data_IF_329017657806
#
_entry.id   IF_329017657806
#
_cell.length_a   1.000
_cell.length_b   1.000
_cell.length_c   1.000
_cell.angle_alpha   90.00
_cell.angle_beta   90.00
_cell.angle_gamma   90.00
#
_symmetry.space_group_name_H-M   'P 1'
#
loop_
_entity.id
_entity.type
_entity.pdbx_description
1 polymer ?
#
# COMPACT_ATOMS: atom_id res chain seq x y z
N UNK A 1 22.76 -4.60 -7.72
CA UNK A 1 21.96 -4.37 -6.48
C UNK A 1 20.83 -5.69 -6.59
N UNK A 2 20.85 -5.77 -5.17
CA UNK A 2 19.80 -7.13 -4.74
C UNK A 2 18.31 -6.45 -4.45
N UNK A 3 17.34 -6.48 -5.16
CA UNK A 3 16.74 -6.12 -5.24
C UNK A 3 15.98 -7.17 -3.82
N UNK A 4 15.78 -6.26 -2.59
CA UNK A 4 15.57 -7.51 -1.44
C UNK A 4 13.74 -7.74 -1.66
N UNK A 5 13.64 -8.99 -2.60
CA UNK A 5 12.40 -9.46 -2.38
C UNK A 5 12.00 -9.69 -0.77
N UNK A 6 10.52 -8.74 -0.86
CA UNK A 6 9.88 -9.01 0.90
C UNK A 6 9.50 -10.51 0.73
N UNK A 7 9.85 -11.05 1.60
CA UNK A 7 9.77 -12.32 1.92
C UNK A 7 8.04 -12.73 2.29
N UNK A 8 7.59 -13.38 1.20
CA UNK A 8 6.40 -13.36 1.21
C UNK A 8 5.64 -14.58 1.95
N UNK A 9 6.93 -15.09 3.27
CA UNK A 9 6.25 -15.67 4.13
C UNK A 9 6.26 -14.86 5.49
N UNK A 10 7.47 -13.75 5.55
CA UNK A 10 6.52 -12.87 6.15
C UNK A 10 5.36 -12.07 6.58
N UNK A 11 4.31 -11.96 5.33
CA UNK A 11 3.42 -11.24 4.74
C UNK A 11 2.43 -12.65 5.49
N UNK A 12 2.64 -13.62 5.20
CA UNK A 12 1.61 -14.60 5.84
C UNK A 12 1.73 -14.69 6.77
N UNK A 13 2.29 -14.35 7.55
CA UNK A 13 3.03 -14.66 9.35
C UNK A 13 2.22 -13.56 9.63
N UNK A 14 2.57 -12.37 9.12
CA UNK A 14 1.51 -11.06 9.64
C UNK A 14 -0.24 -11.27 9.52
N UNK A 15 -0.46 -11.86 8.66
CA UNK A 15 -1.77 -11.83 8.06
C UNK A 15 -2.06 -13.08 9.31
N UNK A 16 -1.53 -14.70 9.49
CA UNK A 16 -2.21 -15.10 10.61
C UNK A 16 -2.18 -14.79 11.82
N UNK A 17 -1.30 -13.97 12.33
CA UNK A 17 -1.21 -13.66 13.88
C UNK A 17 -2.70 -12.51 13.59
N UNK A 18 -2.43 -11.04 12.74
CA UNK A 18 -3.67 -10.39 12.48
C UNK A 18 -5.09 -11.21 12.63
N UNK A 19 -4.73 -12.10 11.85
CA UNK A 19 -6.56 -12.84 11.52
C UNK A 19 -6.75 -13.31 13.01
N UNK A 20 -6.01 -14.03 13.36
CA UNK A 20 -6.02 -14.40 15.18
C UNK A 20 -6.47 -13.38 15.94
N UNK A 21 -5.62 -12.12 16.23
CA UNK A 21 -6.17 -11.33 16.89
C UNK A 21 -7.59 -10.79 16.56
N UNK A 22 -8.30 -10.43 16.00
CA UNK A 22 -9.49 -9.72 15.11
C UNK A 22 -10.81 -11.02 15.09
N UNK A 23 -10.05 -12.08 15.17
CA UNK A 23 -10.98 -13.12 15.90
C UNK A 23 -11.44 -13.33 16.94
N UNK A 24 -10.65 -13.07 17.60
CA UNK A 24 -10.47 -13.33 19.63
C UNK A 24 -11.17 -11.61 20.16
N UNK A 25 -10.77 -11.20 18.78
CA UNK A 25 -11.44 -9.39 19.34
C UNK A 25 -12.22 -8.50 18.17
N UNK A 26 -13.70 -9.23 17.51
CA UNK A 26 -14.01 -8.29 16.31
C UNK A 26 -14.52 -7.02 16.62
N UNK A 27 -14.23 -6.51 17.60
CA UNK A 27 -14.99 -4.93 18.04
C UNK A 27 -13.98 -3.94 18.75
N UNK A 28 -12.49 -4.40 18.14
CA UNK A 28 -11.80 -3.82 18.23
C UNK A 28 -11.12 -2.34 18.35
N UNK A 29 -11.38 -1.57 18.87
CA UNK A 29 -11.14 -0.15 18.78
C UNK A 29 -10.04 0.44 18.37
N UNK A 30 -9.63 1.62 18.05
CA UNK A 30 -8.42 1.72 17.55
C UNK A 30 -7.22 1.93 18.22
N UNK A 31 -7.13 2.65 19.43
CA UNK A 31 -6.12 2.16 20.28
C UNK A 31 -5.35 0.46 20.42
N UNK A 32 -6.34 -0.42 20.03
CA UNK A 32 -5.86 -1.91 20.77
C UNK A 32 -5.55 -2.21 19.36
N UNK A 33 -6.20 -1.64 18.04
CA UNK A 33 -5.83 -2.01 16.63
C UNK A 33 -4.42 -1.68 16.45
N UNK A 34 -4.14 -0.70 16.91
CA UNK A 34 -2.44 0.29 17.01
C UNK A 34 -1.72 -0.59 17.33
N UNK A 35 -1.80 -1.24 18.56
CA UNK A 35 -1.20 -1.93 19.42
C UNK A 35 -0.79 -3.34 19.53
N UNK A 36 -2.06 -4.03 19.06
CA UNK A 36 -1.60 -5.48 18.52
C UNK A 36 -1.56 -5.77 17.13
N UNK A 37 -2.16 -5.13 16.05
CA UNK A 37 -2.32 -5.30 14.77
C UNK A 37 -0.85 -4.29 14.29
N UNK A 38 -1.39 -3.15 13.99
CA UNK A 38 -0.74 -2.50 13.54
C UNK A 38 0.84 -2.25 13.51
N UNK A 39 1.38 -2.40 14.79
CA UNK A 39 2.57 -2.59 15.09
C UNK A 39 3.52 -3.61 14.46
N UNK A 40 2.96 -4.69 14.05
CA UNK A 40 3.31 -5.95 13.43
C UNK A 40 3.31 -5.31 11.41
N UNK A 41 2.36 -4.67 11.13
CA UNK A 41 2.38 -4.30 9.88
C UNK A 41 3.21 -3.13 9.83
N UNK A 42 3.59 -2.39 10.84
CA UNK A 42 4.67 -1.22 11.10
C UNK A 42 6.25 -2.07 10.91
N UNK A 43 6.43 -2.78 11.54
CA UNK A 43 7.64 -3.84 11.00
C UNK A 43 7.79 -4.17 10.25
N UNK A 44 6.86 -4.80 9.71
CA UNK A 44 7.18 -5.64 8.13
C UNK A 44 7.09 -4.44 6.90
N UNK A 45 6.67 -3.32 6.99
CA UNK A 45 6.85 -2.28 6.15
C UNK A 45 8.33 -1.65 6.58
N UNK A 46 9.48 -2.24 7.37
CA UNK A 46 10.71 -1.73 7.80
C UNK A 46 10.74 -0.35 8.63
N UNK A 47 8.99 0.16 8.81
CA UNK A 47 8.92 1.66 9.36
C UNK A 47 9.50 0.97 10.63
N UNK A 48 10.78 1.83 11.54
CA UNK A 48 10.93 1.70 12.64
C UNK A 48 10.94 2.94 13.62
N UNK A 49 10.07 2.56 14.65
CA UNK A 49 9.74 3.94 15.89
C UNK A 49 10.87 3.61 16.95
N UNK A 50 11.41 4.77 17.30
CA UNK A 50 11.09 6.45 16.22
C UNK A 50 12.39 6.60 15.72
N UNK A 51 12.85 5.50 14.85
CA UNK A 51 14.49 5.81 14.30
C UNK A 51 14.01 6.47 12.90
N UNK A 52 13.05 5.84 12.34
CA UNK A 52 12.47 6.91 10.86
C UNK A 52 10.88 6.95 10.96
N UNK A 53 10.36 6.65 11.67
CA UNK A 53 8.90 6.84 12.44
C UNK A 53 8.48 7.89 13.21
N UNK A 54 7.72 8.36 12.96
CA UNK A 54 7.42 9.84 14.13
C UNK A 54 5.66 8.79 14.37
N UNK A 55 5.38 8.91 15.45
CA UNK A 55 4.09 8.57 16.01
C UNK A 55 3.20 10.09 16.24
N UNK A 56 1.65 10.03 16.08
CA UNK A 56 0.76 11.36 15.81
C UNK A 56 1.38 12.45 15.42
N UNK A 57 1.91 12.85 14.38
CA UNK A 57 2.76 13.36 13.10
C UNK A 57 1.49 14.55 12.74
N UNK A 58 2.46 15.74 13.29
CA UNK A 58 1.31 17.14 13.27
C UNK A 58 1.49 17.44 11.90
N UNK A 59 0.34 17.33 11.08
CA UNK A 59 -0.12 18.03 9.49
C UNK A 59 -0.38 19.22 9.78
N UNK A 60 0.34 20.06 9.08
CA UNK A 60 -0.49 21.70 8.61
C UNK A 60 -1.26 21.34 7.28
N UNK A 61 -2.44 21.31 7.26
CA UNK A 61 -3.65 21.82 5.98
C UNK A 61 -4.58 22.91 6.54
N UNK A 62 -4.06 23.90 5.85
CA UNK A 62 -4.73 25.01 5.63
C UNK A 62 -4.57 25.53 6.91
N UNK A 63 -5.65 25.89 7.66
CA UNK A 63 -5.65 26.96 8.51
C UNK A 63 -6.01 25.50 9.92
N UNK A 64 -5.67 24.54 9.81
CA UNK A 64 -5.76 23.37 10.84
C UNK A 64 -4.45 22.23 10.66
N UNK A 65 -4.26 22.49 11.96
CA UNK A 65 -3.36 21.67 12.36
C UNK A 65 -4.06 20.03 12.46
N UNK A 66 -3.78 19.00 11.95
CA UNK A 66 -4.25 17.80 12.21
C UNK A 66 -3.13 16.52 12.78
N UNK A 67 -3.42 15.59 12.78
CA UNK A 67 -2.46 14.51 13.32
C UNK A 67 -2.82 13.24 12.26
N UNK A 68 -1.55 12.61 11.82
CA UNK A 68 -1.57 11.54 11.16
C UNK A 68 -0.96 10.38 12.15
N UNK A 69 -1.13 8.88 12.46
CA UNK A 69 -0.96 8.27 13.30
C UNK A 69 0.46 8.04 13.51
N UNK A 70 1.15 7.86 11.74
CA UNK A 70 2.26 7.69 12.08
C UNK A 70 3.01 7.84 10.21
N UNK A 71 4.10 8.66 10.76
CA UNK A 71 4.56 9.38 9.53
C UNK A 71 6.11 8.44 9.33
N UNK A 72 6.28 8.31 8.22
CA UNK A 72 7.59 7.41 7.91
C UNK A 72 8.67 9.17 7.62
N UNK A 73 9.57 9.42 8.61
CA UNK A 73 10.35 10.50 8.10
C UNK A 73 11.75 10.25 7.47
N UNK A 74 12.26 10.61 6.45
CA UNK A 74 13.18 10.22 5.64
C UNK A 74 13.93 11.61 5.32
N UNK A 75 15.13 11.48 5.94
CA UNK A 75 15.96 12.75 5.66
C UNK A 75 15.65 14.12 6.33
N UNK A 76 15.16 13.91 7.33
CA UNK A 76 14.33 15.20 8.28
C UNK A 76 12.81 15.07 7.55
N UNK A 77 12.27 14.53 6.72
CA UNK A 77 11.16 15.15 6.00
C UNK A 77 10.15 13.87 6.17
N UNK A 78 8.87 14.36 6.39
CA UNK A 78 7.72 12.72 5.67
C UNK A 78 7.67 12.85 4.81
N UNK A 79 7.54 11.27 4.14
CA UNK A 79 7.55 11.00 3.18
C UNK A 79 6.32 9.98 2.84
N UNK A 80 6.20 9.40 3.96
CA UNK A 80 4.71 8.48 3.76
C UNK A 80 4.30 8.57 5.26
N UNK A 81 2.51 9.00 5.11
CA UNK A 81 1.76 8.37 5.92
C UNK A 81 1.05 7.25 6.04
N UNK A 82 0.79 6.80 7.21
CA UNK A 82 0.18 5.58 7.68
C UNK A 82 -1.37 6.39 8.99
N UNK A 83 -2.70 5.74 8.48
CA UNK A 83 -3.64 6.30 9.40
C UNK A 83 -4.29 4.80 9.34
N UNK A 84 -4.84 4.79 10.94
CA UNK A 84 -5.54 3.62 11.45
C UNK A 84 -7.06 3.75 11.66
N UNK A 85 -7.56 3.30 11.85
CA UNK A 85 -9.11 3.19 12.60
C UNK A 85 -9.43 1.85 12.91
N UNK A 86 -10.56 1.66 13.95
CA UNK A 86 -10.69 0.29 14.67
C UNK A 86 -11.13 -0.41 13.34
N UNK A 87 -11.24 -1.92 14.13
CA UNK A 87 -11.16 -3.43 13.22
C UNK A 87 -12.74 -2.85 12.90
N UNK A 88 -13.54 -2.48 13.79
CA UNK A 88 -15.22 -2.51 13.72
C UNK A 88 -16.07 -0.63 12.82
N UNK A 89 -14.50 -0.34 12.41
CA UNK A 89 -14.84 0.96 11.75
C UNK A 89 -14.88 0.49 10.09
N UNK A 90 -15.51 0.84 9.13
CA UNK A 90 -15.23 1.05 7.65
C UNK A 90 -14.60 2.25 7.78
N UNK A 91 -13.53 1.92 6.37
CA UNK A 91 -13.10 3.36 5.85
C UNK A 91 -14.22 4.21 5.05
N UNK A 92 -14.74 5.17 6.11
CA UNK A 92 -15.91 5.75 4.74
C UNK A 92 -15.06 6.72 3.81
N UNK A 93 -16.47 7.31 3.04
CA UNK A 93 -15.72 8.36 2.30
C UNK A 93 -15.14 9.42 3.11
N UNK A 94 -15.35 10.11 4.00
CA UNK A 94 -15.14 11.56 4.97
C UNK A 94 -13.97 11.02 5.76
N UNK A 95 -13.41 9.56 5.35
CA UNK A 95 -12.09 9.26 6.18
C UNK A 95 -11.05 9.24 4.74
N UNK A 96 -11.46 8.71 3.89
CA UNK A 96 -10.58 8.51 2.98
C UNK A 96 -10.59 10.50 2.11
N UNK A 97 -11.04 11.37 1.80
CA UNK A 97 -11.34 12.41 1.87
C UNK A 97 -10.26 13.56 2.90
N UNK A 98 -10.35 12.90 3.93
CA UNK A 98 -9.11 13.73 5.08
C UNK A 98 -8.09 13.11 4.86
N UNK A 99 -8.19 12.06 5.07
CA UNK A 99 -6.52 11.31 4.59
C UNK A 99 -6.20 12.03 3.37
N UNK A 100 -6.57 12.04 2.27
CA UNK A 100 -5.99 12.56 1.08
C UNK A 100 -5.64 13.82 1.17
N UNK A 101 -6.42 14.68 1.81
CA UNK A 101 -6.21 16.28 2.14
C UNK A 101 -4.67 16.33 2.90
N UNK A 102 -4.19 15.24 3.63
CA UNK A 102 -3.20 14.91 4.51
C UNK A 102 -2.04 15.41 3.34
N UNK A 103 -2.43 14.38 2.29
CA UNK A 103 -1.26 13.56 1.71
C UNK A 103 -1.06 15.13 1.05
N UNK A 104 -2.20 15.89 0.16
CA UNK A 104 -1.71 17.09 -0.08
C UNK A 104 -0.91 18.40 0.19
N UNK A 105 -1.05 18.40 1.77
CA UNK A 105 -0.89 19.37 2.33
C UNK A 105 0.64 19.53 2.76
N UNK A 106 1.12 18.28 3.10
CA UNK A 106 2.37 18.23 3.63
C UNK A 106 3.18 17.97 2.39
N UNK A 107 2.85 17.71 1.25
CA UNK A 107 3.54 16.82 -0.36
C UNK A 107 4.20 15.22 -0.11
N UNK A 108 3.47 15.02 1.07
CA UNK A 108 3.58 13.47 1.19
C UNK A 108 3.24 12.87 -0.25
N UNK A 109 4.19 11.93 -0.93
CA UNK A 109 3.95 11.02 -1.77
C UNK A 109 3.35 9.74 -1.34
N UNK A 110 3.45 8.88 -0.05
CA UNK A 110 2.99 8.10 -0.25
C UNK A 110 1.87 7.56 0.97
N UNK A 111 1.18 7.37 1.14
CA UNK A 111 -0.02 6.90 2.00
C UNK A 111 -0.44 5.55 2.01
N UNK A 112 -0.89 5.12 3.33
CA UNK A 112 -1.64 3.88 3.91
C UNK A 112 -2.89 4.72 4.64
N UNK A 113 -4.34 3.76 4.26
CA UNK A 113 -5.51 3.90 5.41
C UNK A 113 -5.99 2.42 5.63
N UNK A 114 -5.94 2.44 7.17
CA UNK A 114 -6.41 0.60 6.81
C UNK A 114 -7.05 1.06 8.09
N UNK A 115 -8.29 -0.20 8.52
CA UNK A 115 -8.86 -0.48 9.71
C UNK A 115 -8.34 -2.16 10.62
N UNK A 116 -7.45 -2.88 9.85
CA UNK A 116 -6.85 -4.15 10.06
C UNK A 116 -7.27 -5.31 9.69
N UNK A 117 -8.61 -4.80 8.33
CA UNK A 117 -9.10 -6.13 7.96
C UNK A 117 -8.98 -5.47 5.87
N UNK A 118 -9.45 -4.18 5.87
CA UNK A 118 -8.97 -3.47 4.28
C UNK A 118 -7.23 -2.85 4.59
N UNK A 119 -7.07 -2.54 3.55
CA UNK A 119 -5.71 -1.52 2.94
C UNK A 119 -5.98 -0.79 2.18
N UNK A 120 -5.87 0.53 1.85
CA UNK A 120 -5.71 1.56 0.65
C UNK A 120 -4.53 1.98 0.88
N UNK A 121 -3.79 1.90 -0.11
CA UNK A 121 -2.85 2.32 -0.40
C UNK A 121 -2.70 3.55 -1.55
N UNK A 122 -2.27 4.39 -1.22
CA UNK A 122 -2.32 5.99 -2.13
C UNK A 122 -1.04 6.79 -2.39
N UNK A 123 -0.93 6.71 -3.43
CA UNK A 123 -0.05 7.97 -4.46
C UNK A 123 -0.21 9.19 -4.35
N UNK A 124 0.69 10.38 -4.03
CA UNK A 124 0.38 11.70 -4.45
C UNK A 124 1.31 12.15 -5.95
N UNK A 125 0.65 12.50 -6.91
CA UNK A 125 1.63 12.85 -8.00
C UNK A 125 1.30 14.52 -8.20
N UNK A 126 1.95 15.03 -9.27
CA UNK A 126 2.25 16.23 -9.66
C UNK A 126 2.26 16.35 -11.10
N UNK A 127 1.14 16.78 -11.25
CA UNK A 127 1.44 16.75 -12.93
C UNK A 127 0.85 17.83 -13.88
N UNK A 128 1.88 18.71 -14.29
CA UNK A 128 1.55 20.18 -14.99
C UNK A 128 0.63 20.83 -13.55
N UNK A 129 2.01 20.69 -12.81
CA UNK A 129 1.25 21.95 -11.43
C UNK A 129 -0.20 21.58 -10.68
N UNK A 130 -0.78 20.66 -11.14
CA UNK A 130 -1.52 20.17 -10.99
C UNK A 130 -1.92 18.58 -9.65
N UNK A 131 -2.14 18.66 -8.71
CA UNK A 131 -1.87 17.82 -7.64
C UNK A 131 -2.87 16.48 -7.50
N UNK A 132 -2.72 15.74 -7.63
CA UNK A 132 -3.82 14.37 -7.88
C UNK A 132 -3.04 13.32 -6.67
N UNK A 133 -4.32 12.55 -6.09
CA UNK A 133 -3.74 11.96 -4.84
C UNK A 133 -4.53 10.53 -5.73
N UNK A 134 -3.90 9.51 -6.17
CA UNK A 134 -4.27 8.36 -6.52
C UNK A 134 -4.39 7.07 -5.89
N UNK A 135 -5.51 6.18 -5.40
CA UNK A 135 -5.50 5.24 -5.35
C UNK A 135 -5.00 4.58 -5.98
N UNK A 136 -3.65 3.70 -5.36
CA UNK A 136 -3.03 2.81 -5.91
C UNK A 136 -3.73 1.77 -6.35
N UNK A 137 -3.99 0.81 -4.57
CA UNK A 137 -4.44 -0.77 -4.68
C UNK A 137 -5.60 -0.50 -3.31
N UNK A 138 -6.29 -1.56 -3.59
CA UNK A 138 -7.30 -1.67 -2.11
C UNK A 138 -7.34 -3.23 -2.30
N UNK A 139 -7.39 -3.78 -1.24
CA UNK A 139 -7.34 -5.34 -0.53
C UNK A 139 -7.65 -5.11 1.14
N UNK A 140 -7.72 -7.07 1.05
CA UNK A 140 -7.73 -6.79 2.43
C UNK A 140 -6.62 -7.70 3.22
N UNK A 141 -6.46 -7.87 4.38
CA UNK A 141 -5.75 -8.42 5.04
C UNK A 141 -5.67 -10.21 4.72
N UNK A 142 -6.34 -10.88 4.42
CA UNK A 142 -6.04 -12.35 3.36
C UNK A 142 -5.61 -12.29 2.17
N UNK A 143 -5.63 -11.12 1.48
CA UNK A 143 -5.24 -11.11 0.17
C UNK A 143 -3.83 -10.18 0.41
N UNK A 144 -2.79 -9.98 1.58
CA UNK A 144 -1.75 -8.64 1.42
C UNK A 144 -0.70 -10.08 0.95
N UNK A 145 -0.72 -11.25 1.64
CA UNK A 145 0.14 -12.19 0.96
C UNK A 145 0.17 -12.22 -0.41
N UNK A 146 -0.47 -11.57 -1.46
CA UNK A 146 -0.43 -11.77 -3.03
C UNK A 146 0.09 -10.56 -3.30
N UNK A 147 0.10 -9.41 -2.45
CA UNK A 147 0.00 -7.93 -2.50
C UNK A 147 1.53 -7.45 -2.38
N UNK A 148 2.56 -8.08 -2.47
CA UNK A 148 4.44 -8.24 -2.51
C UNK A 148 4.42 -7.28 -2.76
N UNK A 149 4.52 -6.86 -4.22
CA UNK A 149 4.80 -5.92 -4.77
C UNK A 149 4.27 -3.75 -4.17
N UNK A 150 3.09 -4.31 -3.29
CA UNK A 150 2.70 -3.25 -3.34
C UNK A 150 3.32 -2.67 -2.11
N UNK A 151 3.05 -3.71 -0.92
CA UNK A 151 4.13 -3.38 0.33
C UNK A 151 5.86 -3.60 0.11
N UNK A 152 6.13 -3.58 -0.80
CA UNK A 152 7.76 -3.22 -1.11
C UNK A 152 8.46 -2.27 -1.39
N UNK A 153 7.08 -1.49 -2.11
CA UNK A 153 6.55 -0.16 -2.65
C UNK A 153 6.66 0.57 -1.76
N UNK A 154 6.53 0.72 -0.24
CA UNK A 154 6.23 1.52 0.66
C UNK A 154 7.07 1.39 1.91
N UNK A 155 8.12 0.53 1.54
CA UNK A 155 9.37 0.26 2.58
C UNK A 155 10.19 1.52 2.27
N UNK A 156 11.07 1.66 3.42
CA UNK A 156 11.76 3.18 3.36
C UNK A 156 12.91 3.17 2.30
N UNK A 157 13.53 1.68 1.99
CA UNK A 157 14.65 1.53 0.94
C UNK A 157 14.30 1.99 -0.22
N UNK A 158 13.29 1.12 -0.68
CA UNK A 158 12.36 1.51 -2.08
C UNK A 158 11.99 2.97 -1.97
N UNK A 159 11.40 4.00 -1.37
CA UNK A 159 11.11 5.33 -1.06
C UNK A 159 12.36 5.81 -1.43
N UNK A 160 12.95 5.45 -0.62
CA UNK A 160 14.82 6.83 -0.66
C UNK A 160 15.01 6.47 -2.07
N UNK A 161 15.64 5.40 -2.70
CA UNK A 161 15.99 4.80 -3.62
C UNK A 161 15.26 5.13 -4.90
N UNK A 162 14.15 5.63 -4.74
CA UNK A 162 12.97 6.59 -5.72
C UNK A 162 12.45 5.25 -6.81
N UNK A 163 12.05 4.07 -6.51
CA UNK A 163 11.83 2.71 -7.26
C UNK A 163 10.88 2.73 -7.06
N UNK A 164 9.91 3.01 -5.89
CA UNK A 164 8.25 2.97 -5.43
C UNK A 164 7.50 3.37 -6.76
N UNK A 165 7.77 4.24 -7.22
CA UNK A 165 6.69 4.87 -8.35
C UNK A 165 6.99 4.31 -9.76
N UNK A 166 8.36 3.61 -9.88
CA UNK A 166 8.23 2.50 -11.40
C UNK A 166 7.74 1.39 -10.70
N UNK A 167 7.85 0.73 -9.41
CA UNK A 167 7.09 -0.32 -9.30
C UNK A 167 5.53 -0.13 -9.13
N UNK A 168 4.91 0.61 -8.47
CA UNK A 168 3.18 1.11 -8.86
C UNK A 168 2.83 1.10 -10.57
N UNK A 169 3.95 2.08 -10.95
CA UNK A 169 3.66 2.06 -12.56
C UNK A 169 3.94 0.28 -13.19
N UNK A 170 4.60 -0.45 -12.97
CA UNK A 170 4.66 -1.83 -13.90
C UNK A 170 3.85 -3.00 -13.02
N UNK A 171 3.07 -2.35 -11.66
CA UNK A 171 1.84 -3.24 -11.49
C UNK A 171 0.84 -2.37 -12.39
N UNK A 172 0.30 -1.32 -12.57
CA UNK A 172 -0.73 -0.51 -13.03
C UNK A 172 -0.45 -1.63 -14.95
N UNK A 173 0.01 -1.13 -15.46
CA UNK A 173 0.81 -1.55 -16.48
C UNK A 173 0.52 -3.14 -16.95
N UNK A 174 0.70 -4.17 -15.91
CA UNK A 174 0.08 -5.65 -15.79
C UNK A 174 -1.26 -5.78 -15.17
N UNK A 175 -1.82 -5.21 -14.64
CA UNK A 175 -3.45 -5.19 -14.84
C UNK A 175 -3.63 -4.58 -15.92
N UNK A 176 -3.71 -4.04 -16.72
CA UNK A 176 -4.08 -3.54 -17.68
C UNK A 176 -3.46 -4.00 -19.14
N UNK A 177 -2.79 -5.46 -19.40
CA UNK A 177 -2.48 -6.48 -20.29
C UNK A 177 -3.62 -6.75 -20.38
N UNK A 178 -4.20 -6.37 -22.09
CA UNK A 178 -5.23 -7.27 -22.62
C UNK A 178 -4.72 -8.37 -22.76
N UNK A 179 -5.39 -9.51 -22.80
CA UNK A 179 -5.19 -10.63 -22.64
C UNK A 179 -4.91 -11.36 -24.31
N UNK A 180 -4.12 -10.44 -25.04
CA UNK A 180 -3.37 -10.98 -26.13
C UNK A 180 -2.47 -11.83 -26.59
N UNK A 181 -2.15 -12.85 -25.77
CA UNK A 181 -1.17 -13.92 -26.26
C UNK A 181 -1.86 -15.59 -26.37
N UNK A 182 -2.68 -15.74 -26.38
CA UNK A 182 -3.04 -16.89 -26.90
C UNK A 182 -3.86 -17.02 -28.48
N UNK A 183 -3.70 -16.38 -29.37
CA UNK A 183 -4.21 -17.26 -31.00
C UNK A 183 -2.55 -16.88 -31.87
N UNK A 184 -2.38 -17.32 -32.04
CA UNK A 184 -1.09 -17.78 -33.17
C UNK A 184 -0.29 -19.02 -33.13
N UNK A 185 -0.63 -20.21 -32.24
CA UNK A 185 0.58 -21.15 -32.75
C UNK A 185 -0.17 -22.96 -32.65
N UNK A 186 -1.45 -23.15 -33.71
CA UNK A 186 -2.14 -24.34 -33.92
C UNK A 186 -2.63 -24.40 -35.34
N UNK A 187 -1.95 -24.37 -36.26
CA UNK A 187 -2.93 -23.83 -37.91
C UNK A 187 -1.62 -24.00 -39.07
N UNK A 188 -0.33 -24.49 -39.05
CA UNK A 188 0.45 -24.71 -40.22
C UNK A 188 0.78 -25.94 -40.01
N UNK A 189 0.21 -26.99 -40.63
CA UNK A 189 0.28 -28.35 -40.67
C UNK A 189 -0.14 -29.03 -42.22
N UNK A 190 0.58 -28.93 -43.10
CA UNK A 190 0.77 -29.78 -44.01
C UNK A 190 -0.95 -30.40 -45.00
N UNK A 191 -1.61 -30.29 -45.55
CA UNK A 191 -2.43 -30.82 -46.25
C UNK A 191 -1.22 -31.49 -47.96
N UNK A 192 -0.80 -32.51 -47.57
CA UNK A 192 -0.66 -32.85 -49.41
C UNK A 192 -1.29 -33.20 -50.25
N UNK A 193 -1.17 -33.79 -51.25
CA UNK A 193 -1.12 -34.61 -52.04
C UNK A 193 -3.01 -34.97 -52.79
N UNK A 194 -3.23 -34.41 -54.15
CA UNK A 194 -3.64 -35.32 -55.03
C UNK A 194 -4.92 -35.11 -55.75
N UNK A 195 -5.18 -35.36 -56.78
CA UNK A 195 -6.29 -35.76 -57.75
C UNK A 195 -7.46 -34.82 -58.41
N UNK A 196 -7.67 -34.01 -59.43
CA UNK A 196 -8.13 -34.23 -60.65
C UNK A 196 -7.94 -33.70 -61.50
#
# INVERSE_FOLDING_TARGET
MYLAVMDSASITEYVDSAQSDIEDSPQMGEATMKASILNDFIELLGWEIPRNTELEYSVKAFASTYKVDYALVLDGRPVAFLEAKGVDTPLTPDFREKFEDYLRGEKVNWGILTNGQEYEFYQRRVLNSKVSVDLVEQTTLDQLPSKNKIIEAYQPETIRDEESEVIIEHIDVSSFAPATHQCWRQGLTREDSLAA
#
